data_IF_209086420471
#
_entry.id   IF_209086420471
#
_cell.length_a   1.000
_cell.length_b   1.000
_cell.length_c   1.000
_cell.angle_alpha   90.00
_cell.angle_beta   90.00
_cell.angle_gamma   90.00
#
_symmetry.space_group_name_H-M   'P 1'
#
loop_
_entity.id
_entity.type
_entity.pdbx_description
1 polymer ?
#
# COMPACT_ATOMS: atom_id res chain seq x y z
N UNK A 1 28.78 -28.32 36.73
CA UNK A 1 27.79 -28.28 35.59
C UNK A 1 26.50 -26.74 35.04
N UNK A 2 25.89 -27.46 37.12
CA UNK A 2 24.51 -26.67 36.83
C UNK A 2 24.27 -24.78 36.78
N UNK A 3 25.41 -24.33 37.36
CA UNK A 3 25.70 -23.05 37.64
C UNK A 3 25.69 -22.32 36.19
N UNK A 4 26.70 -22.92 35.10
CA UNK A 4 26.96 -23.08 33.99
C UNK A 4 26.08 -22.75 32.91
N UNK A 5 24.61 -23.74 33.08
CA UNK A 5 23.85 -23.91 32.25
C UNK A 5 22.98 -22.73 32.54
N UNK A 6 23.02 -22.03 34.43
CA UNK A 6 21.98 -21.01 34.48
C UNK A 6 22.22 -20.01 33.64
N UNK A 7 23.58 -19.74 34.05
CA UNK A 7 23.99 -18.44 33.31
C UNK A 7 23.92 -18.48 32.00
N UNK A 8 23.79 -19.15 30.91
CA UNK A 8 23.59 -19.20 29.76
C UNK A 8 22.36 -19.51 29.60
N UNK A 9 21.63 -19.55 30.25
CA UNK A 9 19.83 -19.90 30.17
C UNK A 9 19.65 -17.89 30.52
N UNK A 10 20.40 -17.61 31.02
CA UNK A 10 19.62 -16.10 31.57
C UNK A 10 20.37 -15.04 30.59
N UNK A 11 21.18 -15.46 30.17
CA UNK A 11 21.94 -14.63 29.26
C UNK A 11 21.02 -14.86 27.74
N UNK A 12 20.52 -16.23 27.39
CA UNK A 12 19.80 -16.04 26.06
C UNK A 12 18.36 -15.54 26.29
N UNK A 13 17.89 -15.20 27.61
CA UNK A 13 16.57 -14.33 27.66
C UNK A 13 16.90 -13.13 27.63
N UNK A 14 17.97 -12.68 28.20
CA UNK A 14 18.31 -10.95 28.25
C UNK A 14 18.52 -10.65 26.74
N UNK A 15 19.28 -11.57 25.68
CA UNK A 15 19.81 -11.35 24.44
C UNK A 15 18.52 -11.47 23.77
N UNK A 16 17.10 -11.78 23.84
CA UNK A 16 16.21 -11.96 23.53
C UNK A 16 15.83 -10.17 23.00
N UNK A 17 16.00 -9.90 22.22
CA UNK A 17 15.67 -8.36 21.84
C UNK A 17 14.03 -8.66 21.32
N UNK A 18 13.01 -7.60 21.61
CA UNK A 18 11.86 -7.60 21.10
C UNK A 18 11.77 -7.95 19.73
N UNK A 19 11.17 -8.76 19.04
CA UNK A 19 11.08 -8.06 17.45
C UNK A 19 10.51 -7.32 17.38
N UNK A 20 10.75 -5.65 17.16
CA UNK A 20 10.17 -4.45 16.58
C UNK A 20 9.41 -4.76 15.61
N UNK A 21 7.79 -4.83 15.71
CA UNK A 21 7.37 -5.11 14.36
C UNK A 21 7.55 -3.51 13.66
N UNK A 22 8.03 -3.47 12.21
CA UNK A 22 8.52 -2.64 11.65
C UNK A 22 7.17 -2.20 10.68
N UNK A 23 6.41 -1.39 11.57
CA UNK A 23 5.23 -0.71 10.92
C UNK A 23 4.48 -1.71 10.28
N UNK A 24 2.82 -1.33 10.44
CA UNK A 24 1.76 -1.95 9.45
C UNK A 24 2.21 -1.48 8.02
N UNK A 25 2.38 -2.99 7.45
CA UNK A 25 2.29 -3.33 5.80
C UNK A 25 0.95 -3.31 5.24
N UNK A 26 1.12 -2.58 4.85
CA UNK A 26 -0.52 -2.75 4.37
C UNK A 26 -1.10 -1.78 2.74
N UNK A 27 -1.55 -2.73 2.07
CA UNK A 27 -2.50 -1.55 0.88
C UNK A 27 -3.49 -0.51 1.44
N UNK A 28 -3.41 0.69 1.09
CA UNK A 28 -4.23 1.50 1.52
C UNK A 28 -4.93 1.67 -0.23
N UNK A 29 -6.61 1.74 0.18
CA UNK A 29 -6.95 2.50 -0.67
C UNK A 29 -8.20 3.77 -0.90
N UNK A 30 -8.12 4.63 -2.20
CA UNK A 30 -8.02 5.81 -2.41
C UNK A 30 -9.25 5.82 -3.58
N UNK A 31 -9.60 7.17 -3.59
CA UNK A 31 -10.56 7.27 -4.56
C UNK A 31 -10.05 8.57 -5.02
N UNK A 32 -10.06 9.05 -6.15
CA UNK A 32 -9.67 10.32 -6.94
C UNK A 32 -10.65 11.19 -7.06
N UNK A 33 -10.41 12.55 -6.66
CA UNK A 33 -10.87 13.31 -6.74
C UNK A 33 -10.44 14.70 -7.65
N UNK A 34 -10.56 14.25 -8.87
CA UNK A 34 -9.92 15.34 -9.79
C UNK A 34 -8.54 15.46 -9.96
N UNK A 35 -7.72 15.86 -9.06
CA UNK A 35 -5.96 16.14 -8.72
C UNK A 35 -5.86 15.47 -7.60
N UNK A 36 -7.07 15.09 -6.87
CA UNK A 36 -6.48 14.58 -5.41
C UNK A 36 -6.85 13.55 -4.97
N UNK A 37 -6.09 12.60 -4.39
CA UNK A 37 -5.99 11.75 -3.40
C UNK A 37 -6.71 11.86 -2.01
N UNK A 38 -8.32 10.97 -2.05
CA UNK A 38 -8.90 11.02 -0.98
C UNK A 38 -8.80 9.62 -0.15
N UNK A 39 -8.82 9.78 0.54
CA UNK A 39 -8.86 7.92 1.45
C UNK A 39 -10.54 7.59 1.38
N UNK A 40 -10.24 6.41 0.54
CA UNK A 40 -11.35 6.09 0.16
C UNK A 40 -12.35 5.66 2.06
N UNK A 41 -13.79 5.88 1.94
CA UNK A 41 -14.96 5.65 2.88
C UNK A 41 -15.07 4.17 3.25
N UNK A 42 -14.69 3.03 1.31
CA UNK A 42 -15.18 2.41 1.44
C UNK A 42 -14.26 1.11 1.30
N UNK A 43 -14.39 -0.33 1.46
CA UNK A 43 -13.12 -1.09 0.89
C UNK A 43 -13.28 -1.17 -1.20
N UNK A 44 -12.81 -1.59 -1.65
CA UNK A 44 -12.54 -1.79 -2.96
C UNK A 44 -13.77 -2.86 -3.45
N UNK A 45 -13.59 -4.03 -3.01
CA UNK A 45 -14.99 -5.11 -2.84
C UNK A 45 -16.24 -4.62 -2.84
N UNK A 46 -16.64 -2.95 -2.56
CA UNK A 46 -17.98 -2.59 -1.89
C UNK A 46 -17.62 -1.39 -2.98
N UNK A 47 -16.76 -0.30 -2.96
CA UNK A 47 -16.97 0.43 -3.76
C UNK A 47 -17.66 0.19 -5.28
N UNK A 48 -18.75 1.60 -5.77
CA UNK A 48 -19.03 1.53 -6.79
C UNK A 48 -18.78 2.58 -7.87
N UNK A 49 -17.70 2.45 -8.47
CA UNK A 49 -16.96 3.65 -9.36
C UNK A 49 -17.85 4.35 -10.31
N UNK A 50 -17.98 5.85 -10.65
CA UNK A 50 -18.73 5.77 -11.58
C UNK A 50 -18.31 5.73 -13.24
N UNK A 51 -18.46 5.95 -14.63
CA UNK A 51 -17.76 5.61 -15.65
C UNK A 51 -16.25 7.29 -15.64
N UNK A 52 -15.16 7.14 -15.87
CA UNK A 52 -14.68 8.23 -15.32
C UNK A 52 -13.99 8.14 -14.41
N UNK A 53 -14.48 7.39 -13.15
CA UNK A 53 -13.43 7.50 -11.95
C UNK A 53 -12.45 6.93 -12.27
N UNK A 54 -11.34 7.10 -11.00
CA UNK A 54 -10.26 6.59 -10.64
C UNK A 54 -10.02 6.23 -9.25
N UNK A 55 -9.45 4.92 -9.09
CA UNK A 55 -9.55 4.30 -7.99
C UNK A 55 -7.42 4.37 -7.63
N UNK A 56 -7.72 4.30 -6.06
CA UNK A 56 -6.04 3.91 -6.57
C UNK A 56 -5.83 2.97 -4.66
N UNK A 57 -4.54 1.95 -5.64
CA UNK A 57 -3.79 1.15 -4.43
C UNK A 57 -2.45 1.70 -3.90
N UNK A 58 -1.99 1.90 -3.18
CA UNK A 58 -0.90 2.59 -2.17
C UNK A 58 -0.16 1.63 -1.60
N UNK A 59 0.94 0.81 -1.27
CA UNK A 59 1.53 0.14 -1.08
C UNK A 59 2.16 1.02 -0.01
N UNK A 60 2.32 0.62 1.43
CA UNK A 60 3.28 1.28 2.04
C UNK A 60 3.68 0.39 3.19
N UNK A 61 4.63 1.15 4.29
CA UNK A 61 5.10 0.59 5.40
C UNK A 61 4.73 2.03 6.57
N UNK A 62 3.86 1.67 7.44
CA UNK A 62 3.52 3.09 8.19
C UNK A 62 3.67 2.45 9.91
N UNK A 63 3.73 3.44 10.75
CA UNK A 63 3.74 3.40 12.27
C UNK A 63 1.79 3.62 12.41
N UNK A 64 1.55 4.34 11.88
CA UNK A 64 0.04 4.34 11.70
C UNK A 64 -1.02 4.47 10.67
N UNK A 65 -1.65 3.69 10.84
CA UNK A 65 -2.63 3.75 9.32
C UNK A 65 -3.34 5.02 8.84
N UNK A 66 -3.81 6.38 9.86
CA UNK A 66 -4.12 7.26 9.67
C UNK A 66 -3.48 8.38 8.61
N UNK A 67 -1.59 7.70 8.73
CA UNK A 67 -1.04 8.61 7.90
C UNK A 67 -0.64 7.60 6.82
N UNK A 68 -1.29 7.23 6.05
CA UNK A 68 -1.35 6.45 4.85
C UNK A 68 -0.51 7.04 4.05
N UNK A 69 -0.11 6.44 3.35
CA UNK A 69 0.33 7.31 2.06
C UNK A 69 -0.19 7.55 0.82
N UNK A 70 -0.34 8.16 0.17
CA UNK A 70 -1.41 8.56 -1.36
C UNK A 70 -0.30 7.17 -2.25
N UNK A 71 -1.60 7.21 -3.60
CA UNK A 71 -0.79 6.69 -4.60
C UNK A 71 0.03 8.05 -5.30
N UNK A 72 1.09 7.58 -5.83
CA UNK A 72 1.98 8.70 -6.33
C UNK A 72 1.97 8.60 -8.34
N UNK A 73 1.85 10.17 -8.72
CA UNK A 73 2.05 10.64 -10.02
C UNK A 73 0.50 11.00 -10.37
N UNK A 74 0.83 11.49 -11.79
CA UNK A 74 -0.25 12.35 -12.34
C UNK A 74 -1.02 11.47 -13.40
N UNK A 75 -0.64 10.37 -13.74
CA UNK A 75 -2.03 10.01 -14.70
C UNK A 75 -3.12 9.65 -14.37
N UNK A 76 -4.12 10.30 -14.86
CA UNK A 76 -5.41 10.60 -14.91
C UNK A 76 -6.27 9.50 -16.12
N UNK A 77 -7.97 9.58 -15.38
CA UNK A 77 -8.04 8.54 -16.21
C UNK A 77 -8.57 8.59 -17.74
N UNK A 78 -8.41 9.90 -18.74
CA UNK A 78 -8.06 9.90 -19.90
C UNK A 78 -6.94 9.25 -20.12
N UNK A 79 -5.56 9.21 -19.72
CA UNK A 79 -4.50 8.85 -19.99
C UNK A 79 -4.50 7.14 -19.75
N UNK A 80 -5.24 6.89 -18.41
CA UNK A 80 -5.28 5.58 -18.27
C UNK A 80 -6.24 4.95 -19.37
N UNK A 81 -7.09 5.51 -19.64
CA UNK A 81 -8.05 4.53 -20.34
C UNK A 81 -7.50 5.10 -21.77
N UNK A 82 -7.21 6.00 -22.08
CA UNK A 82 -7.10 6.58 -23.41
C UNK A 82 -7.39 5.66 -24.62
N UNK A 83 -6.90 4.39 -24.58
CA UNK A 83 -6.78 3.19 -25.27
C UNK A 83 -7.67 2.38 -25.11
N UNK A 84 -9.00 2.73 -24.19
CA UNK A 84 -10.39 1.90 -24.14
C UNK A 84 -11.76 2.57 -24.63
N UNK A 85 -12.45 2.34 -25.41
CA UNK A 85 -13.77 3.36 -26.18
C UNK A 85 -14.70 2.78 -24.83
N UNK A 86 -15.32 4.01 -25.11
CA UNK A 86 -16.63 3.76 -24.32
C UNK A 86 -17.94 2.51 -24.89
N UNK A 87 -18.42 2.16 -23.95
CA UNK A 87 -19.34 0.45 -24.74
C UNK A 87 -20.84 1.12 -24.04
N UNK A 88 -22.17 1.32 -24.09
CA UNK A 88 -23.26 1.22 -23.65
C UNK A 88 -23.23 -0.08 -22.90
N UNK A 89 -24.07 0.92 -21.73
CA UNK A 89 -23.76 -0.14 -20.25
C UNK A 89 -23.05 -0.81 -19.52
N UNK A 90 -21.82 0.02 -19.92
CA UNK A 90 -20.34 -0.42 -19.23
C UNK A 90 -19.63 1.01 -18.94
N UNK A 91 -19.18 0.85 -17.57
CA UNK A 91 -18.01 1.89 -16.67
C UNK A 91 -16.98 1.70 -17.22
N UNK A 92 -16.09 2.28 -17.26
CA UNK A 92 -14.94 2.32 -17.33
C UNK A 92 -13.89 3.24 -16.24
N UNK A 93 -13.01 2.52 -15.27
CA UNK A 93 -12.61 3.03 -14.54
C UNK A 93 -10.84 2.84 -14.59
N UNK A 94 -10.33 3.69 -14.57
CA UNK A 94 -9.29 3.90 -14.25
C UNK A 94 -8.34 3.43 -12.82
N UNK A 95 -7.36 2.82 -12.98
CA UNK A 95 -6.45 2.13 -11.25
C UNK A 95 -5.72 2.58 -11.36
N UNK A 96 -5.18 2.69 -10.57
CA UNK A 96 -3.48 2.99 -10.46
C UNK A 96 -3.15 2.13 -9.36
N UNK A 97 -2.08 1.44 -9.33
CA UNK A 97 -1.36 0.71 -8.34
C UNK A 97 0.01 0.96 -7.97
N UNK A 98 0.11 1.91 -6.90
CA UNK A 98 1.24 2.16 -6.69
C UNK A 98 1.80 0.90 -5.70
N UNK A 99 3.14 0.22 -6.17
CA UNK A 99 3.65 -0.58 -5.48
C UNK A 99 4.66 -0.27 -4.12
N UNK A 100 5.11 0.81 -4.12
CA UNK A 100 6.44 0.70 -2.59
C UNK A 100 7.26 2.10 -3.43
N UNK A 101 8.01 2.75 -2.22
CA UNK A 101 8.88 3.40 -2.35
C UNK A 101 9.92 2.27 -2.21
N UNK A 102 11.42 1.95 -2.48
CA UNK A 102 12.25 1.58 -1.89
C UNK A 102 12.50 1.28 -0.60
N UNK A 103 12.09 2.39 0.41
CA UNK A 103 11.77 2.48 1.97
C UNK A 103 10.75 1.75 2.57
N UNK A 104 9.47 1.12 1.45
CA UNK A 104 8.49 0.75 2.11
C UNK A 104 8.67 -1.24 1.81
N UNK A 105 9.54 -1.11 0.90
CA UNK A 105 10.11 -2.91 0.39
C UNK A 105 11.13 -3.16 1.21
N UNK A 106 10.88 -4.88 1.79
CA UNK A 106 11.99 -5.53 2.58
C UNK A 106 13.40 -5.43 2.29
N UNK A 107 14.14 -5.69 2.83
CA UNK A 107 15.66 -5.04 2.95
C UNK A 107 16.39 -4.98 1.68
N UNK A 108 16.26 -4.41 0.94
CA UNK A 108 17.17 -4.01 -0.31
C UNK A 108 16.52 -4.44 -1.82
N UNK A 109 15.23 -4.75 -1.54
CA UNK A 109 14.66 -5.14 -2.40
C UNK A 109 13.87 -3.74 -3.42
N UNK A 110 13.88 -3.87 -4.71
CA UNK A 110 12.78 -2.79 -5.14
C UNK A 110 11.65 -2.95 -5.68
N UNK A 111 10.63 -2.17 -5.31
CA UNK A 111 9.43 -2.14 -5.84
C UNK A 111 9.19 -2.23 -7.71
N UNK A 112 8.28 -2.94 -8.53
CA UNK A 112 8.00 -2.81 -9.00
C UNK A 112 7.47 -1.17 -9.71
N UNK A 113 7.50 -0.96 -10.87
CA UNK A 113 7.45 0.91 -11.26
C UNK A 113 5.83 0.32 -11.20
N UNK A 114 5.26 1.33 -11.16
CA UNK A 114 3.84 2.06 -10.80
C UNK A 114 2.85 1.38 -12.01
N UNK A 115 1.45 1.02 -11.99
CA UNK A 115 0.89 0.61 -13.39
C UNK A 115 -0.56 0.99 -13.05
N UNK A 116 -0.67 1.09 -14.26
CA UNK A 116 -2.13 1.88 -14.70
C UNK A 116 -2.66 1.24 -15.95
#
# INVERSE_FOLDING_TARGET
>A
MTVGVFLAALLGVLAAAPAQAAGYRYWSFWERDGAQWTYASQGPGTARPEDGDVQGFRFSVSDDSKDSAKPRGPADFDAICAGTPARDGRKRVGLVVDFGTAGDAPGGETPPKRRT
#
